data_IF_843009333651
#
_entry.id   IF_843009333651
#
_cell.length_a   1.000
_cell.length_b   1.000
_cell.length_c   1.000
_cell.angle_alpha   90.00
_cell.angle_beta   90.00
_cell.angle_gamma   90.00
#
_symmetry.space_group_name_H-M   'P 1'
#
loop_
_entity.id
_entity.type
_entity.pdbx_description
1 polymer ?
#
# COMPACT_ATOMS: atom_id res chain seq x y z
N UNK A 1 -6.32 -17.25 16.10
CA UNK A 1 -5.87 -15.53 17.26
C UNK A 1 -7.12 -15.35 16.83
N UNK A 2 -7.62 -14.29 18.28
CA UNK A 2 -8.73 -12.96 17.35
C UNK A 2 -8.01 -12.05 17.37
N UNK A 3 -7.72 -10.83 16.21
CA UNK A 3 -6.94 -9.72 15.82
C UNK A 3 -7.97 -8.81 15.66
N UNK A 4 -7.38 -7.42 16.24
CA UNK A 4 -8.54 -6.29 16.25
C UNK A 4 -8.76 -5.76 14.52
N UNK A 5 -9.76 -5.60 14.36
CA UNK A 5 -10.47 -5.06 13.06
C UNK A 5 -9.20 -3.77 12.88
N UNK A 6 -8.86 -3.59 12.02
CA UNK A 6 -7.46 -2.53 11.71
C UNK A 6 -8.21 -1.28 10.54
N UNK A 7 -9.62 -1.70 10.05
CA UNK A 7 -10.64 -0.41 9.26
C UNK A 7 -11.24 -0.24 10.22
N UNK A 8 -11.89 -0.37 11.64
CA UNK A 8 -13.07 -0.42 12.21
C UNK A 8 -13.17 1.09 12.24
N UNK A 9 -12.53 2.16 12.85
CA UNK A 9 -13.00 3.60 12.54
C UNK A 9 -12.68 4.29 11.42
N UNK A 10 -12.25 3.49 10.14
CA UNK A 10 -12.44 4.30 8.59
C UNK A 10 -14.00 4.15 8.00
N UNK A 11 -14.26 5.19 7.59
CA UNK A 11 -15.86 5.20 7.02
C UNK A 11 -15.65 4.58 5.54
N UNK A 12 -14.64 5.11 4.44
CA UNK A 12 -14.48 4.59 3.60
C UNK A 12 -12.78 4.07 3.08
N UNK A 13 -12.26 3.69 3.99
CA UNK A 13 -10.90 3.05 3.83
C UNK A 13 -10.38 2.92 2.15
N UNK A 14 -9.42 3.62 2.04
CA UNK A 14 -7.88 2.89 0.88
C UNK A 14 -6.93 2.11 1.24
N UNK A 15 -6.92 1.12 1.08
CA UNK A 15 -6.12 -0.14 1.80
C UNK A 15 -4.83 -0.24 0.72
N UNK A 16 -3.56 -0.50 0.83
CA UNK A 16 -2.45 -1.19 0.22
C UNK A 16 -1.80 -2.04 0.99
N UNK A 17 -1.78 -3.48 0.35
CA UNK A 17 -0.82 -4.62 1.41
C UNK A 17 0.63 -4.38 0.68
N UNK A 18 2.05 -4.21 1.08
CA UNK A 18 2.66 -4.62 0.40
C UNK A 18 3.43 -5.63 1.53
N UNK A 19 3.75 -6.53 0.64
CA UNK A 19 4.67 -7.79 0.87
C UNK A 19 6.25 -7.26 0.93
N UNK A 20 7.08 -7.52 1.44
CA UNK A 20 8.17 -6.91 2.17
C UNK A 20 9.20 -8.23 2.24
N UNK A 21 10.44 -7.73 1.94
CA UNK A 21 11.85 -8.19 1.56
C UNK A 21 11.61 -8.65 0.24
N UNK A 22 13.37 -8.84 0.00
CA UNK A 22 14.05 -9.06 -1.56
C UNK A 22 13.78 -10.43 -1.99
N UNK A 23 13.79 -11.50 -0.78
CA UNK A 23 13.36 -12.87 -0.57
C UNK A 23 12.43 -13.16 -0.08
N UNK A 24 11.94 -14.24 0.12
CA UNK A 24 10.23 -14.57 0.62
C UNK A 24 10.50 -16.27 1.10
N UNK A 25 12.24 -16.42 1.39
CA UNK A 25 12.00 -17.70 2.15
C UNK A 25 13.37 -17.59 3.04
N UNK A 26 13.28 -19.06 3.95
CA UNK A 26 14.17 -19.28 4.41
C UNK A 26 15.56 -20.78 3.55
N UNK A 27 16.36 -20.55 4.15
CA UNK A 27 17.00 -21.68 3.24
C UNK A 27 16.99 -23.25 3.03
N UNK A 28 16.14 -23.12 4.10
CA UNK A 28 15.21 -24.78 4.55
C UNK A 28 13.76 -25.15 3.65
N UNK A 29 13.42 -23.78 3.23
CA UNK A 29 12.08 -24.00 2.81
C UNK A 29 11.97 -24.05 1.11
N UNK A 30 11.25 -25.10 1.27
CA UNK A 30 10.99 -26.13 -0.23
C UNK A 30 9.68 -25.04 -0.87
N UNK A 31 9.60 -24.51 -1.71
CA UNK A 31 9.26 -23.63 -2.39
C UNK A 31 8.48 -24.08 -4.17
N UNK A 32 7.53 -24.42 -4.53
CA UNK A 32 6.93 -24.16 -5.93
C UNK A 32 7.71 -22.75 -6.34
N UNK A 33 8.05 -22.88 -7.64
CA UNK A 33 8.38 -22.14 -8.92
C UNK A 33 7.52 -21.29 -8.86
N UNK A 34 5.97 -21.25 -8.87
CA UNK A 34 5.17 -20.55 -9.10
C UNK A 34 4.71 -19.13 -8.32
N UNK A 35 5.42 -19.92 -6.99
CA UNK A 35 5.63 -18.87 -5.86
C UNK A 35 6.49 -17.78 -6.18
N UNK A 36 7.21 -17.46 -7.27
CA UNK A 36 8.60 -16.78 -7.02
C UNK A 36 8.27 -15.68 -8.08
N UNK A 37 7.16 -15.77 -8.72
CA UNK A 37 6.39 -14.76 -9.89
C UNK A 37 6.60 -13.36 -9.44
N UNK A 38 7.77 -12.56 -8.81
CA UNK A 38 7.89 -11.04 -9.00
C UNK A 38 9.02 -11.25 -9.16
N UNK A 39 9.48 -10.68 -10.41
CA UNK A 39 10.94 -10.37 -11.15
C UNK A 39 11.43 -9.19 -10.61
N UNK A 40 11.14 -8.24 -9.61
CA UNK A 40 12.03 -7.32 -9.58
C UNK A 40 11.52 -6.87 -7.97
N UNK A 41 11.53 -8.18 -7.29
CA UNK A 41 11.41 -8.16 -5.72
C UNK A 41 12.84 -7.84 -5.46
N UNK A 42 13.76 -8.24 -6.00
CA UNK A 42 15.09 -8.22 -5.22
C UNK A 42 15.59 -6.33 -5.79
N UNK A 43 14.79 -5.81 -6.34
CA UNK A 43 15.38 -4.85 -6.69
C UNK A 43 14.74 -3.93 -5.90
N UNK A 44 13.19 -4.20 -5.57
CA UNK A 44 12.26 -3.42 -4.98
C UNK A 44 12.42 -3.51 -3.67
N UNK A 45 12.21 -5.08 -3.41
CA UNK A 45 12.28 -5.02 -1.59
C UNK A 45 10.84 -5.37 -0.82
N UNK A 46 10.13 -4.76 -2.19
CA UNK A 46 8.65 -4.71 -1.75
C UNK A 46 8.04 -5.80 -3.16
N UNK A 47 6.39 -6.08 -2.96
CA UNK A 47 5.58 -5.98 -4.12
C UNK A 47 3.92 -6.18 -3.96
N UNK A 48 3.63 -5.56 -3.89
CA UNK A 48 2.40 -5.72 -4.25
C UNK A 48 1.27 -6.49 -4.14
N UNK A 49 0.61 -6.78 -2.54
CA UNK A 49 -0.57 -7.58 -2.41
C UNK A 49 -1.46 -7.78 -2.61
N UNK A 50 -1.81 -6.43 -2.60
CA UNK A 50 -3.35 -6.16 -2.61
C UNK A 50 -3.47 -4.87 -2.02
N UNK A 51 -4.53 -4.33 -3.22
CA UNK A 51 -5.07 -2.73 -3.16
C UNK A 51 -6.69 -2.57 -3.38
N UNK A 52 -7.00 -1.69 -2.38
CA UNK A 52 -8.82 -1.55 -2.33
C UNK A 52 -8.18 -0.58 -2.27
N UNK A 53 -9.02 0.83 -3.49
CA UNK A 53 -9.13 2.66 -3.84
C UNK A 53 -10.57 2.62 -4.15
N UNK A 54 -11.40 3.72 -2.91
CA UNK A 54 -12.34 3.76 -3.31
C UNK A 54 -12.28 5.48 -4.30
N UNK A 55 -13.01 5.00 -5.52
CA UNK A 55 -12.83 6.35 -6.50
C UNK A 55 -14.22 6.96 -6.21
N UNK A 56 -14.04 8.14 -5.90
CA UNK A 56 -15.04 9.06 -5.65
C UNK A 56 -16.20 9.63 -7.34
N UNK A 57 -15.36 9.49 -8.10
CA UNK A 57 -15.66 10.11 -9.28
C UNK A 57 -16.60 9.19 -10.36
N UNK A 58 -16.33 7.61 -10.30
CA UNK A 58 -16.89 6.71 -10.79
C UNK A 58 -17.79 6.17 -9.72
N UNK A 59 -17.64 6.65 -8.58
CA UNK A 59 -18.24 6.20 -7.12
C UNK A 59 -18.17 4.34 -6.99
N UNK A 60 -16.94 3.95 -7.24
CA UNK A 60 -16.84 2.23 -7.56
C UNK A 60 -15.58 2.06 -6.75
N UNK A 61 -16.10 0.96 -6.21
CA UNK A 61 -14.43 0.22 -5.27
C UNK A 61 -13.59 -0.52 -6.11
N UNK A 62 -12.71 -0.16 -6.86
CA UNK A 62 -11.04 -0.69 -7.12
C UNK A 62 -10.65 -1.73 -6.65
N UNK A 63 -10.59 -2.97 -6.24
CA UNK A 63 -9.42 -4.13 -5.77
C UNK A 63 -8.83 -4.84 -6.39
N UNK A 64 -7.41 -4.77 -6.77
CA UNK A 64 -6.60 -5.57 -7.38
C UNK A 64 -6.21 -6.09 -6.87
N UNK A 65 -5.85 -7.60 -7.31
CA UNK A 65 -5.52 -8.93 -5.88
C UNK A 65 -3.64 -8.64 -6.11
N UNK A 66 -2.95 -10.03 -5.59
CA UNK A 66 -1.34 -9.95 -5.76
C UNK A 66 -0.97 -10.74 -7.29
N UNK A 67 -1.96 -10.97 -8.14
CA UNK A 67 -1.76 -11.50 -9.57
C UNK A 67 -1.35 -10.34 -10.39
N UNK A 68 -2.18 -8.88 -10.45
CA UNK A 68 -1.68 -8.01 -10.81
C UNK A 68 -0.60 -7.12 -9.81
N UNK A 69 -0.43 -7.42 -8.55
CA UNK A 69 0.89 -6.82 -8.37
C UNK A 69 2.53 -7.66 -8.59
N UNK A 70 2.18 -8.54 -9.38
CA UNK A 70 3.34 -9.62 -10.16
C UNK A 70 3.30 -9.26 -11.29
N UNK A 71 2.91 -8.30 -11.93
CA UNK A 71 3.12 -7.83 -13.08
C UNK A 71 3.79 -6.54 -13.22
N UNK A 72 3.89 -5.61 -12.18
CA UNK A 72 3.96 -4.57 -12.14
C UNK A 72 5.82 -4.04 -12.43
N UNK A 73 6.49 -3.61 -13.36
CA UNK A 73 7.39 -2.71 -13.26
C UNK A 73 7.74 -2.02 -12.29
N UNK A 74 8.91 -1.74 -11.54
CA UNK A 74 9.53 -0.07 -10.66
C UNK A 74 9.00 0.81 -10.79
N UNK A 75 9.03 1.18 -12.25
CA UNK A 75 7.68 2.10 -12.37
C UNK A 75 6.49 2.14 -12.09
N UNK A 76 6.06 1.28 -12.81
CA UNK A 76 4.39 1.07 -12.28
C UNK A 76 3.89 0.96 -11.11
N UNK A 77 4.59 0.03 -10.52
CA UNK A 77 4.58 0.30 -8.70
C UNK A 77 4.23 1.91 -8.33
N UNK A 78 5.13 2.97 -8.90
CA UNK A 78 4.79 3.89 -8.78
C UNK A 78 4.04 4.52 -9.15
N UNK A 79 3.67 4.43 -10.55
CA UNK A 79 2.57 5.32 -11.56
C UNK A 79 1.04 4.42 -11.78
N UNK A 80 1.19 2.90 -11.03
CA UNK A 80 -0.19 2.81 -11.28
C UNK A 80 -0.56 2.21 -9.74
N UNK A 81 0.04 1.37 -8.94
CA UNK A 81 -0.17 1.88 -7.27
C UNK A 81 -0.56 2.98 -6.46
N UNK A 82 1.15 3.89 -6.30
CA UNK A 82 1.32 4.44 -5.02
C UNK A 82 0.53 5.93 -5.57
N UNK A 83 0.44 6.33 -6.77
CA UNK A 83 0.36 7.51 -6.94
C UNK A 83 -1.17 7.68 -7.11
N UNK A 84 -2.00 6.60 -7.66
CA UNK A 84 -3.22 6.31 -7.76
C UNK A 84 -3.99 6.14 -6.24
N UNK A 85 -3.11 5.29 -5.39
CA UNK A 85 -3.62 5.34 -3.64
C UNK A 85 -3.66 6.18 -3.07
N UNK A 86 -2.94 7.54 -3.11
CA UNK A 86 -3.34 8.33 -2.55
C UNK A 86 -4.13 9.33 -2.93
N UNK A 87 -4.68 9.36 -4.10
CA UNK A 87 -5.92 10.20 -4.77
C UNK A 87 -5.30 11.28 -5.98
N UNK A 88 -6.36 11.61 -6.67
CA UNK A 88 -6.15 12.34 -8.00
C UNK A 88 -5.68 14.00 -6.83
N UNK A 89 -6.22 14.26 -5.91
CA UNK A 89 -5.91 15.62 -5.79
C UNK A 89 -4.13 15.67 -4.94
N UNK A 90 -4.06 16.72 -5.41
CA UNK A 90 -2.45 17.04 -5.39
C UNK A 90 -1.97 17.28 -3.62
N UNK A 91 -2.75 18.69 -3.69
CA UNK A 91 -2.68 18.70 -1.84
C UNK A 91 -2.83 17.77 -0.69
N UNK A 92 -3.92 17.10 -1.01
CA UNK A 92 -3.99 15.36 -0.42
C UNK A 92 -3.19 14.48 -0.31
N UNK A 93 -2.82 14.04 -1.23
CA UNK A 93 -1.88 13.47 -1.64
C UNK A 93 -0.74 13.64 -1.23
N UNK A 94 -0.25 14.75 -1.45
CA UNK A 94 1.11 15.05 -0.77
C UNK A 94 1.09 15.23 0.98
N UNK A 95 -0.20 15.46 1.50
CA UNK A 95 -0.15 15.82 2.93
C UNK A 95 -0.17 14.05 3.69
N UNK A 96 -1.35 12.83 2.41
CA UNK A 96 -1.03 11.59 2.92
C UNK A 96 0.27 11.09 2.94
N UNK A 97 0.91 11.09 1.39
CA UNK A 97 2.36 10.99 1.36
C UNK A 97 3.45 11.40 2.81
N UNK A 98 3.33 12.69 3.16
CA UNK A 98 4.06 12.88 4.55
C UNK A 98 3.63 12.53 5.22
N UNK A 99 2.60 12.06 5.95
CA UNK A 99 2.31 11.32 7.02
C UNK A 99 2.89 9.95 6.98
N UNK A 100 2.69 9.23 5.60
CA UNK A 100 3.19 7.90 5.06
C UNK A 100 4.63 7.76 5.64
N UNK A 101 5.41 8.52 5.01
CA UNK A 101 7.02 8.97 5.27
C UNK A 101 7.49 9.11 6.72
N UNK A 102 6.53 9.72 7.71
CA UNK A 102 6.40 9.55 9.25
C UNK A 102 6.53 8.46 9.74
N UNK A 103 5.59 7.82 9.36
CA UNK A 103 5.00 6.35 10.32
C UNK A 103 5.85 5.31 9.49
N UNK A 104 6.64 5.39 8.16
CA UNK A 104 7.32 4.22 7.92
C UNK A 104 8.75 4.73 8.27
N UNK A 105 9.29 5.50 8.27
CA UNK A 105 10.32 6.15 9.20
C UNK A 105 10.50 5.29 11.05
N UNK A 106 9.18 5.66 11.02
CA UNK A 106 9.68 4.96 12.51
C UNK A 106 9.28 3.72 12.74
N UNK A 107 9.23 2.90 12.05
CA UNK A 107 9.28 1.35 11.27
C UNK A 107 10.91 1.43 11.30
N UNK A 108 10.93 2.05 9.85
CA UNK A 108 12.33 1.88 9.55
C UNK A 108 13.48 2.00 10.35
N UNK A 109 13.27 2.95 11.34
CA UNK A 109 14.02 3.49 12.94
C UNK A 109 14.23 2.60 13.67
N UNK A 110 12.86 2.09 13.95
CA UNK A 110 12.81 0.54 15.22
C UNK A 110 13.39 -0.65 14.80
N UNK A 111 13.12 -0.66 13.55
CA UNK A 111 13.73 -1.74 12.66
C UNK A 111 15.38 -1.85 12.56
N UNK A 112 15.87 -1.02 12.58
CA UNK A 112 17.69 -0.67 11.69
C UNK A 112 18.00 -0.78 13.98
N UNK A 113 17.51 0.01 14.53
CA UNK A 113 18.08 0.12 15.96
C UNK A 113 18.06 -1.28 16.55
N UNK A 114 16.91 -2.11 16.36
CA UNK A 114 16.12 -3.05 17.50
C UNK A 114 15.87 -4.21 16.84
N UNK A 115 14.90 -3.73 15.82
CA UNK A 115 14.05 -5.06 15.30
C UNK A 115 15.06 -6.07 14.25
N UNK A 116 16.41 -5.64 13.32
CA UNK A 116 16.68 -6.44 12.32
C UNK A 116 17.62 -7.34 13.67
N UNK A 117 18.47 -6.84 14.91
CA UNK A 117 18.91 -7.46 16.08
C UNK A 117 18.50 -9.10 16.66
N UNK A 118 17.04 -8.79 16.42
CA UNK A 118 16.34 -9.69 17.13
C UNK A 118 15.42 -10.65 16.50
N UNK A 119 14.89 -9.78 15.61
CA UNK A 119 13.85 -10.60 14.30
C UNK A 119 14.06 -10.83 12.84
N UNK A 120 13.83 -11.79 12.83
CA UNK A 120 13.75 -11.72 11.20
C UNK A 120 12.12 -12.37 10.59
N UNK A 121 12.24 -10.93 9.73
CA UNK A 121 10.64 -11.44 9.42
C UNK A 121 10.77 -11.64 7.43
N UNK A 122 10.00 -12.67 7.18
CA UNK A 122 9.77 -13.22 5.82
C UNK A 122 8.40 -13.31 5.60
N UNK A 123 7.87 -12.95 4.36
CA UNK A 123 6.42 -12.87 3.51
C UNK A 123 5.92 -11.69 4.63
N UNK A 124 5.90 -11.40 5.56
CA UNK A 124 5.43 -9.98 6.44
C UNK A 124 4.88 -9.10 5.22
N UNK A 125 3.73 -8.25 5.66
CA UNK A 125 3.56 -6.92 5.22
C UNK A 125 3.13 -5.81 5.24
N UNK A 126 3.58 -4.79 4.85
CA UNK A 126 3.36 -3.61 5.14
C UNK A 126 1.72 -3.67 4.70
N UNK A 127 0.77 -3.00 5.83
CA UNK A 127 -0.79 -2.71 5.09
C UNK A 127 -0.27 -0.73 5.68
N UNK A 128 -1.21 -0.51 4.55
CA UNK A 128 -1.17 1.10 5.18
C UNK A 128 -2.72 1.14 4.72
N UNK A 129 -3.11 2.02 5.43
CA UNK A 129 -4.47 2.69 5.60
C UNK A 129 -5.08 4.20 5.28
N UNK A 130 -6.02 4.82 4.64
CA UNK A 130 -6.49 6.22 4.96
C UNK A 130 -7.71 6.00 4.69
N UNK A 131 -8.22 6.91 5.22
CA UNK A 131 -9.82 7.59 4.70
C UNK A 131 -9.96 8.23 3.24
N UNK A 132 -10.67 8.03 2.81
CA UNK A 132 -11.07 8.43 1.68
C UNK A 132 -11.34 10.17 1.61
N UNK A 133 -10.93 11.18 0.33
CA UNK A 133 -11.41 12.36 0.53
C UNK A 133 -12.92 12.42 0.40
N UNK A 134 -13.39 12.83 1.72
CA UNK A 134 -15.13 12.92 1.86
C UNK A 134 -14.83 14.08 0.43
N UNK A 135 -16.11 13.90 -0.26
CA UNK A 135 -16.88 14.66 -1.71
C UNK A 135 -17.88 15.75 -0.17
N UNK A 136 -17.57 17.06 -0.05
CA UNK A 136 -18.20 18.04 0.39
C UNK A 136 -19.65 17.84 -0.77
N UNK A 137 -20.35 17.45 -0.80
CA UNK A 137 -21.64 17.36 -1.78
C UNK A 137 -22.45 17.12 -0.97
N UNK A 138 -22.65 17.50 0.31
CA UNK A 138 -23.69 17.28 1.12
C UNK A 138 -24.14 18.62 1.67
N UNK A 139 -24.82 19.36 1.11
CA UNK A 139 -26.12 20.31 1.57
C UNK A 139 -27.23 19.21 1.52
N UNK A 140 -27.31 18.21 2.92
CA UNK A 140 -29.08 18.14 3.44
C UNK A 140 -28.48 17.36 4.64
N UNK A 141 -28.13 18.05 5.75
CA UNK A 141 -28.70 17.26 6.97
C UNK A 141 -29.92 16.66 6.64
N UNK A 142 -29.95 15.47 7.30
CA UNK A 142 -30.35 14.63 8.46
C UNK A 142 -30.04 12.91 8.98
N UNK A 143 -29.54 13.52 10.20
CA UNK A 143 -29.71 12.04 10.84
C UNK A 143 -31.41 11.72 11.04
N UNK A 144 -31.86 10.35 10.82
CA UNK A 144 -32.59 9.85 11.79
C UNK A 144 -32.39 7.97 11.85
N UNK A 145 -31.93 7.26 13.21
CA UNK A 145 -32.58 6.22 13.19
C UNK A 145 -33.75 5.99 13.94
N UNK A 146 -34.29 5.16 13.17
CA UNK A 146 -35.79 4.58 12.98
C UNK A 146 -36.55 3.16 11.98
N UNK A 147 -36.22 2.01 12.03
CA UNK A 147 -36.85 0.77 11.65
C UNK A 147 -37.91 0.99 10.04
N UNK A 148 -37.84 -0.06 9.77
CA UNK A 148 -39.05 -0.30 8.70
C UNK A 148 -39.28 -0.21 7.55
N UNK A 149 -39.33 -1.10 6.28
CA UNK A 149 -39.85 -1.65 5.33
C UNK A 149 -40.41 -0.85 4.35
N UNK A 150 -40.01 -1.52 3.07
CA UNK A 150 -40.40 -1.15 1.79
C UNK A 150 -39.77 0.31 0.82
N UNK A 151 -39.50 -0.80 -0.64
CA UNK A 151 -39.43 -0.37 -1.92
C UNK A 151 -38.77 0.84 -2.31
N UNK A 152 -37.12 -0.03 -2.92
CA UNK A 152 -36.62 -0.37 -4.62
C UNK A 152 -35.67 1.54 -4.43
N UNK A 153 -34.59 1.48 -5.65
CA UNK A 153 -33.82 0.62 -5.71
C UNK A 153 -32.37 1.48 -5.36
N UNK A 154 -31.56 1.07 -4.20
CA UNK A 154 -30.66 1.28 -4.35
C UNK A 154 -29.22 1.35 -5.57
N UNK A 155 -28.55 2.26 -6.07
CA UNK A 155 -28.07 2.29 -7.52
C UNK A 155 -26.65 1.36 -7.05
N UNK A 156 -26.28 -0.16 -7.68
CA UNK A 156 -25.42 -0.71 -7.05
C UNK A 156 -24.00 -0.07 -7.34
N UNK A 157 -23.42 0.23 -5.92
CA UNK A 157 -22.14 0.67 -5.95
C UNK A 157 -21.07 -0.73 -7.06
N UNK A 158 -20.94 -0.26 -7.81
CA UNK A 158 -20.18 -1.55 -9.07
C UNK A 158 -18.61 -2.09 -8.20
N UNK A 159 -18.50 -3.29 -7.84
CA UNK A 159 -17.39 -3.41 -7.51
C UNK A 159 -16.27 -4.16 -8.71
N UNK A 160 -15.46 -3.35 -9.42
CA UNK A 160 -14.27 -3.85 -10.33
C UNK A 160 -13.69 -4.79 -10.00
N UNK A 161 -13.79 -6.12 -9.80
CA UNK A 161 -13.03 -7.32 -9.63
C UNK A 161 -12.31 -7.56 -10.53
N UNK A 162 -10.89 -7.16 -10.96
CA UNK A 162 -10.46 -7.91 -12.54
C UNK A 162 -9.79 -9.09 -12.05
N UNK A 163 -10.18 -9.90 -12.39
CA UNK A 163 -10.03 -11.32 -12.31
C UNK A 163 -9.21 -12.00 -13.15
N UNK A 164 -7.77 -12.38 -13.38
CA UNK A 164 -7.20 -12.98 -14.36
C UNK A 164 -7.30 -14.35 -14.29
N UNK A 165 -8.26 -15.35 -14.53
CA UNK A 165 -8.34 -16.78 -15.00
C UNK A 165 -8.86 -16.50 -16.52
N UNK A 166 -8.15 -16.28 -17.10
CA UNK A 166 -7.87 -16.72 -18.60
C UNK A 166 -6.69 -16.10 -19.29
N UNK A 167 -5.41 -16.65 -19.22
CA UNK A 167 -4.29 -16.32 -20.34
C UNK A 167 -3.69 -17.46 -20.79
N UNK A 168 -4.08 -17.97 -21.79
CA UNK A 168 -3.64 -19.08 -22.70
C UNK A 168 -3.25 -18.63 -24.02
N UNK A 169 -1.99 -17.85 -24.41
CA UNK A 169 -1.47 -18.24 -25.67
C UNK A 169 -1.91 -16.44 -26.16
N UNK A 170 -1.33 -15.37 -26.04
CA UNK A 170 -1.79 -14.57 -27.35
C UNK A 170 -0.42 -13.33 -26.58
N UNK A 171 0.43 -13.14 -27.78
CA UNK A 171 1.24 -11.52 -27.13
C UNK A 171 0.98 -10.97 -27.63
N UNK A 172 -0.45 -10.21 -27.76
CA UNK A 172 -1.27 -9.10 -28.25
C UNK A 172 -2.53 -8.96 -27.35
N UNK A 173 -2.48 -7.76 -26.71
CA UNK A 173 -3.98 -7.47 -25.97
C UNK A 173 -3.89 -7.49 -24.01
N UNK A 174 -3.17 -6.81 -24.22
CA UNK A 174 -2.65 -6.29 -22.59
C UNK A 174 -2.48 -4.64 -22.74
N UNK A 175 -3.22 -3.80 -23.45
CA UNK A 175 -2.56 -2.23 -23.78
C UNK A 175 -4.26 -2.03 -23.76
N UNK A 176 -5.03 -2.24 -22.58
CA UNK A 176 -6.43 -1.55 -22.55
C UNK A 176 -5.83 -0.86 -21.61
N UNK A 177 -5.66 0.71 -21.32
CA UNK A 177 -5.69 1.65 -20.48
C UNK A 177 -6.57 1.61 -19.33
N UNK A 178 -5.86 1.28 -18.06
CA UNK A 178 -6.63 1.30 -16.93
C UNK A 178 -6.30 3.05 -16.96
N UNK A 179 -7.50 3.55 -17.52
CA UNK A 179 -7.66 5.18 -17.15
C UNK A 179 -8.45 5.16 -15.70
N UNK A 180 -7.77 5.39 -15.17
CA UNK A 180 -8.18 6.37 -13.87
C UNK A 180 -8.37 7.36 -14.44
N UNK A 181 -9.47 8.12 -14.65
CA UNK A 181 -9.84 9.10 -15.23
C UNK A 181 -9.05 10.42 -14.22
N UNK A 182 -8.11 11.50 -14.20
CA UNK A 182 -7.97 12.58 -13.99
C UNK A 182 -8.14 13.53 -14.94
N UNK A 183 -9.16 13.54 -14.68
CA UNK A 183 -9.98 14.77 -15.68
C UNK A 183 -10.24 15.99 -14.74
N UNK A 184 -9.29 17.04 -14.71
CA UNK A 184 -9.22 17.91 -14.49
C UNK A 184 -10.12 18.98 -14.38
N UNK A 185 -10.92 19.31 -13.61
CA UNK A 185 -12.02 20.18 -13.15
C UNK A 185 -11.30 21.46 -12.41
N UNK A 186 -11.46 22.64 -13.39
CA UNK A 186 -10.86 24.16 -13.25
C UNK A 186 -12.22 24.37 -11.88
N UNK A 187 -11.52 24.40 -10.40
CA UNK A 187 -12.30 25.14 -9.62
C UNK A 187 -12.24 26.19 -8.92
N UNK A 188 -12.96 27.32 -9.51
CA UNK A 188 -12.49 29.15 -9.46
C UNK A 188 -12.53 29.15 -7.83
N UNK A 189 -11.25 29.47 -7.66
CA UNK A 189 -10.97 29.91 -6.66
C UNK A 189 -11.69 31.19 -6.11
N UNK A 190 -13.02 30.80 -4.90
CA UNK A 190 -13.26 31.61 -3.93
C UNK A 190 -13.05 31.45 -2.67
N UNK A 191 -12.24 32.38 -2.22
CA UNK A 191 -11.77 32.29 -0.59
C UNK A 191 -12.82 32.58 0.26
N UNK A 192 -13.67 31.58 0.76
CA UNK A 192 -14.19 31.77 1.81
C UNK A 192 -13.31 30.87 2.98
N UNK A 193 -12.74 31.45 4.00
CA UNK A 193 -12.11 30.42 5.19
C UNK A 193 -13.59 29.99 5.65
N UNK A 194 -13.07 28.29 5.44
CA UNK A 194 -13.60 27.94 6.38
C UNK A 194 -12.64 26.55 7.06
N UNK A 195 -11.56 27.34 8.37
CA UNK A 195 -10.76 26.65 8.57
C UNK A 195 -11.07 24.70 9.49
N UNK A 196 -11.89 23.63 8.51
CA UNK A 196 -11.89 22.45 8.91
C UNK A 196 -10.49 21.78 8.54
N UNK A 197 -9.85 21.38 10.04
CA UNK A 197 -9.03 21.05 9.80
C UNK A 197 -9.11 19.29 9.18
N UNK A 198 -9.27 18.94 7.93
CA UNK A 198 -9.11 18.02 7.01
C UNK A 198 -7.72 16.98 7.36
N UNK A 199 -7.74 16.40 8.89
CA UNK A 199 -6.66 15.94 9.04
C UNK A 199 -6.70 14.58 8.39
N UNK A 200 -5.36 14.53 7.52
CA UNK A 200 -5.43 13.07 7.29
C UNK A 200 -5.64 11.49 7.80
N UNK A 201 -6.43 10.90 8.11
CA UNK A 201 -6.10 10.05 9.03
C UNK A 201 -5.41 8.72 7.81
N UNK A 202 -4.16 8.57 8.41
CA UNK A 202 -3.25 7.51 7.68
C UNK A 202 -2.71 6.46 9.18
N UNK A 203 -3.10 5.13 9.07
CA UNK A 203 -2.20 4.25 9.66
C UNK A 203 -1.49 3.09 8.89
N UNK A 204 -0.58 2.59 9.51
CA UNK A 204 0.62 1.67 8.63
C UNK A 204 0.64 0.78 9.49
N UNK A 205 0.65 -0.91 9.23
CA UNK A 205 0.60 -1.94 10.08
C UNK A 205 1.44 -2.86 10.13
N UNK A 206 2.31 -3.11 10.21
CA UNK A 206 2.90 -4.90 10.46
C UNK A 206 2.38 -6.18 10.01
N UNK A 207 1.92 -6.65 9.45
CA UNK A 207 0.73 -8.04 9.40
C UNK A 207 1.69 -8.65 8.86
N UNK A 208 1.36 -10.35 9.01
CA UNK A 208 1.03 -11.23 8.50
C UNK A 208 2.66 -12.08 8.92
N UNK A 209 2.57 -12.44 10.62
CA UNK A 209 4.08 -12.69 11.39
C UNK A 209 3.46 -14.41 10.70
N UNK A 210 3.15 -14.79 9.68
CA UNK A 210 3.52 -16.75 9.76
C UNK A 210 4.89 -17.06 9.61
N UNK A 211 5.66 -16.31 9.07
CA UNK A 211 7.28 -16.39 8.82
C UNK A 211 7.88 -15.52 9.34
N UNK A 212 8.32 -15.66 10.81
CA UNK A 212 9.08 -14.73 11.34
C UNK A 212 10.28 -16.00 12.23
N UNK A 213 11.59 -15.44 12.63
CA UNK A 213 12.52 -16.02 13.68
C UNK A 213 12.78 -15.21 14.86
N UNK A 214 12.95 -15.20 15.56
CA UNK A 214 14.05 -14.87 16.88
C UNK A 214 15.71 -15.10 16.30
N UNK A 215 16.29 -14.15 16.41
CA UNK A 215 17.48 -14.10 16.33
C UNK A 215 18.27 -14.94 17.83
N UNK A 216 19.46 -15.61 17.67
CA UNK A 216 19.71 -16.01 18.88
C UNK A 216 20.93 -15.27 19.05
N UNK A 217 21.34 -15.23 20.34
CA UNK A 217 22.68 -14.43 21.03
C UNK A 217 23.80 -15.31 20.49
N UNK A 218 23.82 -16.66 20.45
CA UNK A 218 24.78 -17.56 19.55
C UNK A 218 24.93 -17.38 17.85
N UNK A 219 24.15 -16.39 17.33
CA UNK A 219 24.24 -15.75 15.98
C UNK A 219 25.23 -14.73 15.66
N UNK A 220 25.85 -14.07 16.68
CA UNK A 220 26.76 -12.67 16.77
C UNK A 220 28.14 -13.55 17.29
N UNK A 221 29.02 -14.01 16.31
CA UNK A 221 30.11 -14.17 16.39
C UNK A 221 30.87 -12.24 15.64
N UNK A 222 31.41 -12.53 16.80
CA UNK A 222 32.70 -11.27 17.39
C UNK A 222 33.69 -11.75 16.46
N UNK A 223 34.21 -11.46 15.27
CA UNK A 223 35.25 -11.22 14.68
C UNK A 223 35.10 -11.07 12.96
N UNK A 224 35.47 -10.30 12.92
CA UNK A 224 35.49 -9.45 11.59
C UNK A 224 35.42 -9.86 9.95
N UNK A 225 34.70 -11.40 10.04
CA UNK A 225 34.68 -11.81 9.19
C UNK A 225 33.25 -12.94 8.74
N UNK A 226 32.71 -12.28 7.68
CA UNK A 226 31.51 -13.00 6.78
C UNK A 226 31.38 -14.46 7.31
N UNK A 227 30.44 -15.04 8.25
CA UNK A 227 30.54 -16.47 8.19
C UNK A 227 29.17 -17.00 9.02
N UNK A 228 28.52 -17.67 8.18
CA UNK A 228 27.35 -18.50 8.30
C UNK A 228 25.99 -18.35 8.12
N UNK A 229 25.65 -17.11 8.43
CA UNK A 229 23.94 -16.90 8.29
C UNK A 229 24.18 -15.85 6.98
N UNK A 230 24.23 -15.79 5.93
CA UNK A 230 23.98 -14.75 4.54
C UNK A 230 22.65 -14.51 4.42
N UNK A 231 21.86 -15.63 4.44
CA UNK A 231 20.26 -15.56 4.45
C UNK A 231 19.47 -14.65 5.51
N UNK A 232 20.38 -14.52 7.03
CA UNK A 232 19.59 -13.37 7.86
C UNK A 232 19.81 -12.71 7.44
N UNK A 233 21.32 -11.76 7.01
CA UNK A 233 21.52 -10.77 6.66
C UNK A 233 20.31 -10.30 5.24
N UNK A 234 20.50 -10.79 4.56
CA UNK A 234 19.78 -11.26 3.00
C UNK A 234 18.12 -10.94 3.44
N UNK A 235 17.32 -11.74 4.60
CA UNK A 235 15.75 -11.58 4.38
C UNK A 235 16.16 -9.93 5.50
N UNK A 236 17.21 -9.50 6.47
CA UNK A 236 17.04 -8.33 7.36
C UNK A 236 17.33 -7.30 6.20
N UNK A 237 18.08 -6.91 5.95
CA UNK A 237 18.86 -6.05 4.64
C UNK A 237 17.68 -5.45 3.68
N UNK A 238 17.01 -7.07 3.27
CA UNK A 238 16.13 -6.86 1.62
C UNK A 238 14.42 -6.37 2.59
N UNK A 239 13.98 -6.64 3.88
CA UNK A 239 13.05 -5.86 4.58
C UNK A 239 12.97 -4.54 4.49
N UNK A 240 14.99 -4.25 5.29
CA UNK A 240 14.64 -2.99 5.61
C UNK A 240 14.88 -2.08 4.14
N UNK A 241 15.60 -2.54 3.34
CA UNK A 241 15.44 -2.00 1.83
C UNK A 241 14.01 -1.82 1.13
N UNK A 242 13.05 -2.64 1.34
CA UNK A 242 11.54 -2.69 1.36
C UNK A 242 10.82 -1.64 2.04
N UNK A 243 11.02 -1.04 3.16
CA UNK A 243 10.93 0.04 4.07
C UNK A 243 11.43 1.62 3.13
N UNK A 244 12.98 1.67 3.00
CA UNK A 244 13.69 2.51 1.93
C UNK A 244 12.76 2.69 0.92
N UNK A 245 12.68 1.89 0.51
CA UNK A 245 11.86 1.91 -1.51
C UNK A 245 10.41 2.32 -1.44
N UNK A 246 9.84 1.98 -0.32
CA UNK A 246 8.17 2.91 0.17
C UNK A 246 8.09 4.00 0.69
N UNK A 247 9.42 4.51 1.10
CA UNK A 247 9.64 5.80 1.54
C UNK A 247 9.42 6.62 0.72
N UNK A 248 11.09 6.29 -0.41
CA UNK A 248 11.30 6.66 -1.64
C UNK A 248 10.30 6.83 -2.82
N UNK A 249 9.20 6.16 -2.69
CA UNK A 249 8.04 5.97 -3.20
C UNK A 249 7.41 6.98 -2.49
N UNK A 250 6.74 7.43 -1.64
CA UNK A 250 6.07 8.57 -0.97
C UNK A 250 6.87 9.81 -1.21
N UNK A 251 8.40 10.25 -1.27
CA UNK A 251 9.08 10.74 -1.31
C UNK A 251 8.79 11.66 -2.69
N UNK A 252 8.53 10.46 -3.29
CA UNK A 252 8.43 10.76 -5.16
C UNK A 252 6.90 11.50 -5.06
N UNK A 253 6.24 11.12 -4.45
CA UNK A 253 4.71 12.25 -4.51
C UNK A 253 5.05 13.20 -4.60
N UNK A 254 5.55 13.68 -3.05
CA UNK A 254 5.78 15.06 -2.24
C UNK A 254 6.84 16.06 -3.53
N UNK A 255 7.78 15.57 -3.93
CA UNK A 255 8.79 16.33 -5.10
C UNK A 255 8.09 16.62 -6.34
N UNK A 256 7.17 15.48 -6.75
CA UNK A 256 6.69 15.77 -7.60
C UNK A 256 5.93 16.53 -8.41
N UNK A 257 4.36 16.89 -7.33
CA UNK A 257 3.81 17.85 -7.24
C UNK A 257 4.34 19.31 -6.84
N UNK A 258 5.10 19.33 -5.94
CA UNK A 258 5.78 20.68 -5.27
C UNK A 258 6.17 21.18 -6.50
N UNK A 259 7.28 20.32 -7.66
CA UNK A 259 7.53 20.78 -9.07
C UNK A 259 6.41 21.53 -9.89
N UNK A 260 5.45 21.11 -9.83
CA UNK A 260 4.29 21.48 -10.50
C UNK A 260 4.37 22.98 -10.34
N UNK A 261 4.21 23.52 -9.16
CA UNK A 261 3.52 25.21 -8.83
C UNK A 261 4.65 26.02 -8.58
N UNK A 262 5.50 25.49 -9.57
CA UNK A 262 6.57 26.55 -9.85
C UNK A 262 6.88 26.55 -11.26
#
# INVERSE_FOLDING_TARGET
MALSDLVADFKQPNICDFKMGTVINYPEDTIPDDQFQYTWRRELGIMLAGIQISDSVNHCLIKLNKAFGRTLTPEQVYSLCVKPFLGADPTYSVKLAQNYIIQLSRILNWYVEYGAKELTFCRSSLLLIHESLANDNSNNDHCLSESCSSSSPISPSTTTTVDNQSVNSSNDIINSDITISSNGGNISNTSSGSSGNNTAHTEVYLIDFVRWKAKSSTDVNDNGGCSKDCWSCELTDGFRHGLETLIGLMQRVVNTENSAEM
#
